data_IF_270483038248
#
_entry.id   IF_270483038248
#
_cell.length_a   1.000
_cell.length_b   1.000
_cell.length_c   1.000
_cell.angle_alpha   90.00
_cell.angle_beta   90.00
_cell.angle_gamma   90.00
#
_symmetry.space_group_name_H-M   'P 1'
#
loop_
_entity.id
_entity.type
_entity.pdbx_description
1 polymer ?
#
# COMPACT_ATOMS: atom_id res chain seq x y z
N UNK A 1 -5.59 -8.27 -21.32
CA UNK A 1 -4.38 -8.66 -20.66
C UNK A 1 -3.82 -9.48 -19.36
N UNK A 2 -3.50 -10.45 -19.59
CA UNK A 2 -3.28 -11.89 -18.64
C UNK A 2 -2.09 -11.40 -17.24
N UNK A 3 -2.67 -11.70 -16.08
CA UNK A 3 -1.79 -11.18 -14.93
C UNK A 3 -0.85 -12.19 -14.82
N UNK A 4 -1.27 -13.41 -15.35
CA UNK A 4 -0.39 -14.68 -14.98
C UNK A 4 1.07 -14.25 -15.52
N UNK A 5 1.55 -13.35 -16.32
CA UNK A 5 3.02 -13.22 -16.75
C UNK A 5 3.49 -11.89 -16.12
N UNK A 6 2.89 -11.34 -15.25
CA UNK A 6 3.47 -10.31 -14.67
C UNK A 6 3.95 -10.37 -13.19
N UNK A 7 4.60 -10.25 -12.44
CA UNK A 7 5.04 -10.31 -10.91
C UNK A 7 5.22 -8.78 -10.58
N UNK A 8 4.55 -9.13 -9.32
CA UNK A 8 4.24 -7.74 -8.15
C UNK A 8 5.59 -8.19 -7.62
N UNK A 9 6.55 -6.55 -7.43
CA UNK A 9 7.11 -6.20 -6.31
C UNK A 9 6.69 -5.09 -5.22
N UNK A 10 6.80 -4.76 -4.55
CA UNK A 10 6.89 -3.84 -3.06
C UNK A 10 8.12 -3.00 -3.64
N UNK A 11 8.00 -1.39 -3.96
CA UNK A 11 9.14 -1.01 -3.54
C UNK A 11 9.16 -0.11 -1.95
N UNK A 12 9.71 -0.32 -1.50
CA UNK A 12 9.89 -0.14 0.11
C UNK A 12 11.28 1.01 -0.32
N UNK A 13 10.45 2.31 0.14
CA UNK A 13 11.38 3.60 -0.12
C UNK A 13 11.98 3.75 1.17
N UNK A 14 11.53 3.51 2.10
CA UNK A 14 12.17 3.03 3.47
C UNK A 14 13.55 2.67 3.69
N UNK A 15 13.81 1.41 3.30
CA UNK A 15 14.49 0.54 2.95
C UNK A 15 15.70 0.63 2.15
N UNK A 16 15.29 1.43 0.66
CA UNK A 16 15.94 2.03 0.41
C UNK A 16 17.40 3.60 0.56
N UNK A 17 16.30 4.11 1.37
CA UNK A 17 17.07 5.29 2.35
C UNK A 17 18.09 4.62 3.68
N UNK A 18 17.29 3.64 4.54
CA UNK A 18 18.19 2.98 5.40
C UNK A 18 19.49 2.51 4.94
N UNK A 19 19.90 1.83 3.98
CA UNK A 19 21.37 1.26 2.92
C UNK A 19 22.15 2.36 2.70
N UNK A 20 21.45 3.76 2.03
CA UNK A 20 22.63 4.70 1.84
C UNK A 20 23.06 5.61 2.58
N UNK A 21 24.27 5.82 2.71
CA UNK A 21 25.07 6.70 3.53
C UNK A 21 25.30 8.34 3.39
N UNK A 22 24.92 8.19 1.63
CA UNK A 22 24.78 9.93 1.36
C UNK A 22 23.36 9.77 0.45
N UNK A 23 22.92 10.86 0.09
CA UNK A 23 21.95 11.13 -1.14
C UNK A 23 22.00 10.84 -2.57
N UNK A 24 23.52 10.87 -3.05
CA UNK A 24 23.68 10.09 -4.10
C UNK A 24 23.37 8.86 -4.39
N UNK A 25 23.67 8.29 -3.14
CA UNK A 25 23.94 6.36 -2.98
C UNK A 25 22.41 6.23 -3.65
N UNK A 26 21.18 6.64 -2.89
CA UNK A 26 19.81 6.35 -2.62
C UNK A 26 19.85 6.81 -4.37
N UNK A 27 20.28 7.99 -4.65
CA UNK A 27 19.29 8.26 -5.96
C UNK A 27 19.63 7.31 -7.18
N UNK A 28 21.08 6.62 -7.03
CA UNK A 28 21.94 5.73 -8.25
C UNK A 28 21.25 4.22 -7.81
N UNK A 29 20.85 3.99 -6.80
CA UNK A 29 20.18 3.03 -6.63
C UNK A 29 18.53 2.69 -7.11
N UNK A 30 17.57 3.61 -6.54
CA UNK A 30 16.39 4.07 -7.45
C UNK A 30 16.56 3.77 -9.02
N UNK A 31 17.54 4.55 -9.03
CA UNK A 31 17.83 4.95 -10.65
C UNK A 31 17.89 3.60 -11.33
N UNK A 32 18.94 2.74 -10.55
CA UNK A 32 19.10 0.98 -11.07
C UNK A 32 18.40 0.24 -11.17
N UNK A 33 17.41 0.27 -9.86
CA UNK A 33 16.00 -0.70 -9.57
C UNK A 33 14.94 -0.09 -10.95
N UNK A 34 14.84 1.29 -11.32
CA UNK A 34 14.05 1.92 -11.85
C UNK A 34 14.29 1.22 -13.47
N UNK A 35 15.11 1.13 -13.61
CA UNK A 35 16.33 1.10 -14.91
C UNK A 35 15.36 -0.72 -15.54
N UNK A 36 16.21 -1.25 -14.42
CA UNK A 36 15.88 -2.95 -14.55
C UNK A 36 13.99 -3.05 -14.58
N UNK A 37 13.24 -2.70 -13.63
CA UNK A 37 11.99 -2.43 -14.10
C UNK A 37 11.83 -2.46 -15.57
N UNK A 38 12.30 -0.65 -16.10
CA UNK A 38 11.66 -0.57 -16.97
C UNK A 38 12.40 -1.83 -18.78
N UNK A 39 13.32 -2.21 -18.40
CA UNK A 39 14.01 -3.50 -19.14
C UNK A 39 13.33 -4.40 -19.11
N UNK A 40 13.05 -4.80 -18.10
CA UNK A 40 12.21 -6.51 -18.02
C UNK A 40 10.65 -6.41 -18.66
N UNK A 41 10.00 -5.39 -18.05
CA UNK A 41 8.55 -5.09 -18.93
C UNK A 41 7.34 -6.21 -18.22
N UNK A 42 7.76 -7.06 -17.20
CA UNK A 42 6.87 -8.01 -16.30
C UNK A 42 6.53 -7.85 -15.06
N UNK A 43 7.15 -6.53 -15.19
CA UNK A 43 7.13 -5.80 -13.55
C UNK A 43 5.70 -5.28 -13.14
N UNK A 44 5.33 -5.26 -12.40
CA UNK A 44 3.81 -4.37 -11.94
C UNK A 44 4.62 -4.10 -10.30
N UNK A 45 5.09 -2.33 -10.26
CA UNK A 45 5.55 -1.96 -9.14
C UNK A 45 4.24 -2.21 -8.11
N UNK A 46 4.44 -2.09 -7.01
CA UNK A 46 3.57 -1.81 -5.64
C UNK A 46 3.73 -0.90 -4.64
N UNK A 47 3.63 0.21 -4.68
CA UNK A 47 4.16 1.12 -4.26
C UNK A 47 2.77 1.70 -2.75
N UNK A 48 3.13 1.45 -1.82
CA UNK A 48 2.41 1.77 -0.72
C UNK A 48 2.68 3.01 -0.48
N UNK A 49 1.75 3.91 0.51
CA UNK A 49 1.94 5.41 1.09
C UNK A 49 1.83 6.45 -0.10
N UNK A 50 1.46 6.03 -1.68
CA UNK A 50 1.77 6.79 -2.84
C UNK A 50 1.89 8.13 -2.64
N UNK A 51 1.15 8.82 -2.15
CA UNK A 51 0.61 10.34 -1.74
C UNK A 51 1.72 11.09 -1.26
N UNK A 52 3.05 10.00 -0.25
CA UNK A 52 4.23 10.33 0.21
C UNK A 52 5.22 10.94 -1.04
N UNK A 53 4.52 10.58 -2.40
CA UNK A 53 5.35 10.84 -3.56
C UNK A 53 4.91 12.27 -4.29
N UNK A 54 3.99 12.69 -3.78
CA UNK A 54 3.43 13.99 -4.48
C UNK A 54 2.92 15.11 -3.25
N UNK A 55 3.00 15.00 -1.92
CA UNK A 55 3.00 16.32 -1.19
C UNK A 55 4.07 16.38 -1.01
N UNK A 56 4.25 17.94 -0.94
CA UNK A 56 5.41 18.53 0.18
C UNK A 56 4.84 18.43 1.14
N UNK A 57 6.29 17.52 1.78
CA UNK A 57 6.13 17.45 3.48
C UNK A 57 6.98 15.77 3.86
N UNK A 58 7.56 15.21 2.45
CA UNK A 58 8.06 14.49 2.58
C UNK A 58 9.58 14.13 3.37
N UNK A 59 10.16 13.61 4.53
CA UNK A 59 11.00 13.11 4.62
C UNK A 59 12.23 13.22 3.81
N UNK A 60 12.97 14.11 3.68
CA UNK A 60 14.34 14.56 2.69
C UNK A 60 14.69 13.15 1.63
N UNK A 61 14.24 12.07 2.01
CA UNK A 61 14.56 10.84 1.19
C UNK A 61 13.60 10.70 0.45
N UNK A 62 12.21 11.19 0.88
CA UNK A 62 11.07 11.06 0.17
C UNK A 62 11.03 11.79 -0.83
N UNK A 63 11.29 13.32 -0.99
CA UNK A 63 11.65 13.93 -1.54
C UNK A 63 12.46 13.76 -3.08
N UNK A 64 13.67 13.02 -2.98
CA UNK A 64 14.20 12.83 -3.97
C UNK A 64 13.47 10.95 -4.71
N UNK A 65 12.80 10.82 -3.75
CA UNK A 65 12.31 9.53 -4.60
C UNK A 65 11.33 10.32 -4.99
N UNK A 66 10.65 11.24 -4.83
CA UNK A 66 9.73 11.79 -5.58
C UNK A 66 9.88 12.38 -6.94
N UNK A 67 10.64 13.12 -7.18
CA UNK A 67 11.68 13.69 -8.05
C UNK A 67 11.94 12.62 -9.31
N UNK A 68 12.28 11.44 -8.73
CA UNK A 68 12.80 10.46 -9.84
C UNK A 68 11.45 9.82 -10.76
N UNK A 69 10.89 9.28 -9.44
CA UNK A 69 9.58 8.55 -9.42
C UNK A 69 8.23 9.05 -10.07
N UNK A 70 7.59 10.30 -9.83
CA UNK A 70 6.82 10.93 -10.88
C UNK A 70 6.54 11.59 -12.02
N UNK A 71 8.04 11.74 -12.46
CA UNK A 71 7.95 12.00 -14.35
C UNK A 71 7.63 10.79 -14.89
N UNK A 72 8.25 9.73 -14.52
CA UNK A 72 8.12 8.49 -14.61
C UNK A 72 6.82 7.48 -14.81
N UNK A 73 6.14 7.63 -13.23
CA UNK A 73 4.77 7.63 -13.53
C UNK A 73 3.75 8.37 -14.12
N UNK A 74 3.75 9.62 -14.26
CA UNK A 74 3.36 10.28 -15.41
C UNK A 74 3.44 10.06 -17.04
N UNK A 75 4.55 9.69 -17.00
CA UNK A 75 4.85 9.52 -18.63
C UNK A 75 4.09 7.61 -18.74
N UNK A 76 3.69 7.27 -17.92
CA UNK A 76 3.33 5.64 -17.85
C UNK A 76 4.26 4.60 -17.72
N UNK A 77 5.86 5.14 -17.85
CA UNK A 77 6.88 4.11 -17.96
C UNK A 77 7.05 2.78 -17.15
N UNK A 78 6.27 2.96 -15.97
CA UNK A 78 6.13 1.93 -15.03
C UNK A 78 4.65 1.61 -14.61
N UNK A 79 4.65 0.25 -15.13
CA UNK A 79 3.35 -0.34 -14.44
C UNK A 79 3.04 -0.80 -12.74
N UNK A 80 2.15 0.69 -12.03
CA UNK A 80 2.27 0.82 -11.24
C UNK A 80 0.66 0.69 -10.25
N UNK A 81 1.07 -0.15 -9.09
CA UNK A 81 -0.13 0.07 -8.31
C UNK A 81 -0.13 0.89 -7.16
N UNK A 82 -0.72 1.65 -6.70
CA UNK A 82 -0.60 3.05 -5.65
C UNK A 82 -1.48 2.25 -4.63
N UNK A 83 -1.16 2.23 -3.64
CA UNK A 83 -2.24 2.18 -2.31
C UNK A 83 -2.35 3.70 -1.26
N UNK A 84 -3.37 3.84 -1.08
CA UNK A 84 -3.10 5.33 -0.15
C UNK A 84 -4.81 5.25 0.56
N UNK A 85 -4.97 6.38 1.75
CA UNK A 85 -6.21 6.48 1.81
C UNK A 85 -7.26 7.22 1.30
N UNK A 86 -8.26 7.39 1.33
CA UNK A 86 -9.13 8.50 0.70
C UNK A 86 -9.33 9.75 0.75
N UNK A 87 -8.37 9.98 2.15
CA UNK A 87 -8.46 11.53 2.36
C UNK A 87 -7.24 12.26 1.86
N UNK A 88 -5.78 11.14 1.80
CA UNK A 88 -4.72 11.50 0.92
C UNK A 88 -4.41 11.86 -0.42
N UNK A 89 -5.32 10.63 -0.79
CA UNK A 89 -5.86 10.18 -2.58
C UNK A 89 -6.48 11.66 -3.22
N UNK A 90 -7.56 12.27 -2.22
CA UNK A 90 -8.17 13.76 -2.17
C UNK A 90 -7.43 14.73 -2.26
N UNK A 91 -6.40 15.00 -1.16
CA UNK A 91 -5.41 15.73 -0.85
C UNK A 91 -4.30 16.46 -1.65
N UNK A 92 -3.47 14.84 -2.64
CA UNK A 92 -2.62 15.06 -3.14
C UNK A 92 -2.52 14.53 -4.33
N UNK A 93 -3.22 13.32 -4.91
CA UNK A 93 -3.65 12.53 -6.57
C UNK A 93 -4.21 13.47 -6.72
N UNK A 94 -5.62 13.05 -6.73
CA UNK A 94 -6.72 14.12 -7.37
C UNK A 94 -6.30 15.38 -7.74
N UNK A 95 -5.60 16.12 -7.02
CA UNK A 95 -5.21 17.69 -7.42
C UNK A 95 -3.92 17.43 -8.39
N UNK A 96 -3.12 16.22 -8.58
CA UNK A 96 -1.66 16.51 -9.51
C UNK A 96 -2.59 16.27 -10.69
N UNK A 97 -2.75 16.72 -11.66
CA UNK A 97 -3.46 16.65 -13.27
C UNK A 97 -2.18 14.97 -13.74
N UNK A 98 -1.31 15.20 -13.80
CA UNK A 98 -0.06 14.39 -14.64
C UNK A 98 -0.41 12.90 -14.13
N UNK A 99 -0.71 12.85 -12.42
CA UNK A 99 -0.69 11.68 -11.79
C UNK A 99 -2.63 11.17 -12.21
N UNK A 100 -3.38 11.85 -11.56
CA UNK A 100 -4.60 11.75 -12.35
C UNK A 100 -5.14 10.70 -13.35
N UNK A 101 -4.24 11.58 -14.29
CA UNK A 101 -4.41 10.59 -15.90
C UNK A 101 -4.38 9.60 -16.07
N UNK A 102 -3.32 8.98 -15.20
CA UNK A 102 -2.60 7.89 -15.11
C UNK A 102 -2.84 6.78 -14.25
N UNK A 103 -3.43 7.19 -13.29
CA UNK A 103 -3.77 5.90 -12.25
C UNK A 103 -5.70 6.03 -12.55
N UNK A 104 -6.10 5.00 -12.50
CA UNK A 104 -7.54 4.61 -12.34
C UNK A 104 -7.68 4.05 -11.09
N UNK A 105 -8.35 5.05 -10.00
CA UNK A 105 -9.22 4.77 -8.89
C UNK A 105 -9.77 3.46 -8.40
N UNK A 106 -9.37 2.83 -7.68
CA UNK A 106 -10.24 1.62 -7.10
C UNK A 106 -10.65 1.62 -5.80
N UNK A 107 -11.62 1.64 -5.27
CA UNK A 107 -12.44 2.05 -4.17
C UNK A 107 -12.11 0.56 -3.36
N UNK A 108 -11.48 1.09 -2.41
CA UNK A 108 -12.10 -0.54 -1.41
C UNK A 108 -12.62 -0.45 -0.24
N UNK A 109 -14.09 -1.02 -0.37
CA UNK A 109 -15.18 -0.46 0.63
C UNK A 109 -14.70 -0.69 1.72
N UNK A 110 -15.59 -0.69 3.18
CA UNK A 110 -15.03 -1.21 4.09
C UNK A 110 -16.09 -2.56 4.66
N UNK A 111 -15.69 -4.11 4.73
CA UNK A 111 -16.07 -5.02 4.36
C UNK A 111 -17.47 -4.88 5.61
N UNK A 112 -18.55 -5.75 5.60
CA UNK A 112 -19.85 -5.96 6.30
C UNK A 112 -19.05 -6.89 7.63
N UNK A 113 -20.54 -6.83 8.72
CA UNK A 113 -19.56 -7.45 9.99
C UNK A 113 -19.92 -9.13 9.30
N UNK A 114 -20.78 -9.41 8.88
CA UNK A 114 -20.58 -10.81 8.17
C UNK A 114 -19.59 -11.64 7.50
N UNK A 115 -19.09 -10.39 6.24
CA UNK A 115 -17.82 -10.81 5.74
C UNK A 115 -16.31 -10.69 6.72
N UNK A 116 -16.64 -9.84 7.87
CA UNK A 116 -15.49 -9.62 8.82
C UNK A 116 -15.47 -10.78 9.63
N UNK A 117 -16.03 -11.26 9.96
CA UNK A 117 -16.10 -13.16 10.32
C UNK A 117 -15.74 -13.91 9.93
N UNK A 118 -15.79 -13.76 8.42
CA UNK A 118 -15.47 -14.72 7.19
C UNK A 118 -13.93 -14.47 7.42
N UNK A 119 -13.28 -13.25 7.17
CA UNK A 119 -12.02 -12.78 6.86
C UNK A 119 -11.44 -13.67 8.48
N UNK A 120 -11.90 -12.62 9.75
CA UNK A 120 -11.50 -13.60 11.04
C UNK A 120 -10.97 -14.93 11.04
N UNK A 121 -12.40 -15.91 10.47
CA UNK A 121 -11.73 -17.20 10.55
C UNK A 121 -10.43 -17.42 9.73
N UNK A 122 -10.95 -16.60 8.76
CA UNK A 122 -9.44 -17.09 7.64
C UNK A 122 -7.87 -16.95 7.99
N UNK A 123 -8.29 -16.07 9.23
CA UNK A 123 -6.52 -15.59 9.24
C UNK A 123 -6.66 -16.16 11.21
N UNK A 124 -7.67 -16.54 11.86
CA UNK A 124 -7.63 -17.54 13.16
C UNK A 124 -6.50 -18.55 13.36
N UNK A 125 -5.79 -19.01 12.23
CA UNK A 125 -4.81 -20.17 12.77
C UNK A 125 -3.44 -19.62 12.43
N UNK A 126 -3.02 -18.10 11.92
CA UNK A 126 -2.34 -17.66 12.64
C UNK A 126 -1.99 -16.84 13.47
N UNK A 127 -2.83 -16.19 14.10
CA UNK A 127 -3.25 -15.85 15.20
C UNK A 127 -3.03 -16.60 16.44
N UNK A 128 -3.61 -17.92 16.44
CA UNK A 128 -3.66 -19.20 17.19
C UNK A 128 -2.74 -19.11 17.64
N UNK A 129 -1.38 -19.90 16.26
CA UNK A 129 -0.22 -20.59 16.70
C UNK A 129 0.91 -19.25 17.54
N UNK A 130 0.58 -17.69 16.66
CA UNK A 130 1.44 -16.91 17.27
C UNK A 130 1.40 -16.77 18.75
N UNK A 131 0.30 -16.41 19.40
CA UNK A 131 -0.31 -15.90 20.14
C UNK A 131 -0.66 -17.48 21.64
N UNK A 132 -0.32 -18.61 21.09
CA UNK A 132 -0.83 -19.93 21.50
C UNK A 132 -2.03 -20.00 22.39
N UNK A 133 -3.37 -19.55 21.88
CA UNK A 133 -4.37 -19.29 22.37
C UNK A 133 -5.32 -20.09 21.69
N UNK A 134 -6.36 -20.35 21.85
CA UNK A 134 -8.18 -20.76 20.73
C UNK A 134 -9.18 -19.89 21.13
N UNK A 135 -9.17 -19.59 19.74
CA UNK A 135 -10.14 -18.50 19.68
C UNK A 135 -11.19 -19.18 18.96
N UNK A 136 -12.52 -19.74 20.24
CA UNK A 136 -13.68 -19.52 19.16
C UNK A 136 -14.38 -19.37 18.45
N UNK A 137 -15.44 -19.88 17.35
CA UNK A 137 -16.12 -19.11 16.64
C UNK A 137 -17.15 -18.04 17.54
N UNK A 138 -17.50 -18.24 18.58
CA UNK A 138 -18.19 -17.27 19.72
C UNK A 138 -17.27 -16.01 19.69
N UNK A 139 -15.85 -16.11 20.15
CA UNK A 139 -15.16 -14.77 19.98
C UNK A 139 -15.15 -14.05 18.80
N UNK A 140 -14.98 -14.79 17.90
CA UNK A 140 -14.66 -13.97 16.68
C UNK A 140 -15.84 -13.44 15.97
N UNK A 141 -17.24 -13.69 16.28
CA UNK A 141 -18.73 -13.70 15.81
C UNK A 141 -18.97 -11.66 17.10
N UNK A 142 -18.25 -11.83 18.41
CA UNK A 142 -18.45 -11.76 19.55
C UNK A 142 -17.58 -9.86 19.12
N UNK A 143 -16.39 -10.15 18.62
CA UNK A 143 -15.42 -9.32 17.67
C UNK A 143 -15.98 -8.41 16.93
N UNK A 144 -16.22 -9.21 15.66
CA UNK A 144 -16.55 -8.30 14.69
C UNK A 144 -18.05 -7.54 15.99
N UNK A 145 -19.04 -8.32 15.81
CA UNK A 145 -20.01 -7.26 16.34
C UNK A 145 -20.09 -5.92 16.97
N UNK A 146 -18.75 -6.28 18.25
CA UNK A 146 -18.78 -5.52 19.42
C UNK A 146 -17.48 -4.57 18.97
N UNK A 147 -16.46 -4.28 17.75
CA UNK A 147 -15.59 -3.74 16.75
C UNK A 147 -16.88 -2.39 16.38
N UNK A 148 -17.69 -3.27 15.09
CA UNK A 148 -18.59 -2.15 14.82
C UNK A 148 -19.29 -1.32 15.39
N UNK A 149 -20.12 -2.19 17.15
CA UNK A 149 -20.82 -1.05 17.50
C UNK A 149 -20.05 -0.25 18.29
N UNK A 150 -19.04 -0.36 18.77
CA UNK A 150 -18.44 0.49 20.01
C UNK A 150 -17.09 1.29 19.54
N UNK A 151 -16.38 0.92 18.79
CA UNK A 151 -15.20 1.45 17.47
C UNK A 151 -15.61 2.48 16.59
N UNK A 152 -15.46 3.54 16.25
CA UNK A 152 -16.04 4.50 15.35
C UNK A 152 -14.90 5.04 14.98
N UNK A 153 -13.68 4.97 15.38
CA UNK A 153 -12.82 5.98 14.69
C UNK A 153 -11.57 5.25 13.93
N UNK A 154 -11.87 3.69 13.80
CA UNK A 154 -11.50 2.89 12.88
C UNK A 154 -12.30 2.16 11.70
N UNK A 155 -12.16 1.39 10.85
CA UNK A 155 -12.65 0.20 10.24
C UNK A 155 -12.25 -1.02 10.45
N UNK A 156 -13.73 -1.63 9.73
CA UNK A 156 -13.59 -3.34 9.71
C UNK A 156 -12.28 -3.45 8.42
N UNK A 157 -11.88 -4.48 8.21
CA UNK A 157 -11.61 -5.73 9.54
C UNK A 157 -10.91 -5.27 10.92
N UNK A 158 -9.95 -4.43 10.75
CA UNK A 158 -8.33 -4.09 11.27
C UNK A 158 -9.20 -3.94 12.82
N UNK A 159 -10.23 -3.26 13.04
CA UNK A 159 -10.58 -2.74 14.74
C UNK A 159 -11.36 -3.90 15.04
N UNK A 160 -11.39 -5.36 14.04
CA UNK A 160 -12.43 -6.42 15.02
C UNK A 160 -10.79 -7.43 15.11
N UNK A 161 -9.88 -7.15 14.48
CA UNK A 161 -8.66 -7.76 15.10
C UNK A 161 -7.97 -7.35 15.66
N UNK A 162 -8.10 -5.96 16.23
CA UNK A 162 -7.06 -5.64 17.54
C UNK A 162 -7.84 -5.54 18.94
#
# INVERSE_FOLDING_TARGET
MLFRSKQLYTLDLGALVAGSRYRGDFEERLKKVLKEIKTRGDIVLFIDEIHTLVGAGAAEGAIDAASILKPMLARGELQTIGATTTDEYRKHLEKDPALERRFQPVKVEEPTVALTIDILKGVRDKYEQHHRVTITDQAIVAAANLADRYISDRHLPDKAID
#
